data_IF_772499704306
#
_entry.id   IF_772499704306
#
_cell.length_a   1.000
_cell.length_b   1.000
_cell.length_c   1.000
_cell.angle_alpha   90.00
_cell.angle_beta   90.00
_cell.angle_gamma   90.00
#
_symmetry.space_group_name_H-M   'P 1'
#
loop_
_entity.id
_entity.type
_entity.pdbx_description
1 polymer ?
#
# COMPACT_ATOMS: atom_id res chain seq x y z
N UNK A 1 -0.38 13.22 16.78
CA UNK A 1 -1.20 12.21 17.16
C UNK A 1 -0.94 10.71 16.50
N UNK A 2 -0.82 10.18 18.20
CA UNK A 2 -1.07 8.32 17.39
C UNK A 2 -1.73 8.13 16.67
N UNK A 3 -2.00 7.66 15.36
CA UNK A 3 -2.85 6.86 14.95
C UNK A 3 -2.57 5.38 14.85
N UNK A 4 -3.47 4.79 15.29
CA UNK A 4 -3.56 3.08 14.86
C UNK A 4 -4.57 2.95 13.66
N UNK A 5 -4.13 1.90 12.73
CA UNK A 5 -5.56 1.77 11.32
C UNK A 5 -4.69 0.27 10.99
N UNK A 6 -5.44 0.04 10.28
CA UNK A 6 -5.53 -1.53 8.97
C UNK A 6 -5.68 -0.75 7.51
N UNK A 7 -5.07 -1.59 6.66
CA UNK A 7 -5.14 -0.86 5.16
C UNK A 7 -6.46 -2.11 5.10
N UNK A 8 -7.19 -1.62 4.09
CA UNK A 8 -8.41 -2.54 3.73
C UNK A 8 -8.29 -2.85 1.72
N UNK A 9 -6.82 -3.70 2.13
CA UNK A 9 -6.14 -3.99 0.66
C UNK A 9 -7.10 -5.06 0.02
N UNK A 10 -7.05 -4.89 -1.25
CA UNK A 10 -8.21 -5.63 -2.18
C UNK A 10 -9.80 -5.47 -2.30
N UNK A 11 -9.95 -4.21 -1.80
CA UNK A 11 -11.29 -4.27 -1.78
C UNK A 11 -11.51 -2.90 -3.03
N UNK A 12 -10.89 -2.13 -3.15
CA UNK A 12 -11.73 -0.94 -4.36
C UNK A 12 -10.12 -1.38 -5.14
N UNK A 13 -8.93 -1.71 -5.00
CA UNK A 13 -8.25 -2.43 -6.01
C UNK A 13 -7.39 -3.98 -5.73
N UNK A 14 -7.52 -4.00 -6.56
CA UNK A 14 -7.86 -5.92 -6.82
C UNK A 14 -6.13 -6.37 -6.96
N UNK A 15 -6.11 -8.01 -6.53
CA UNK A 15 -4.87 -7.76 -5.87
C UNK A 15 -4.83 -9.80 -5.79
N UNK A 16 -4.26 -10.40 -7.14
CA UNK A 16 -4.95 -11.52 -7.70
C UNK A 16 -4.56 -12.81 -6.28
N UNK A 17 -3.49 -12.48 -5.31
CA UNK A 17 -2.91 -12.92 -4.40
C UNK A 17 -4.05 -13.26 -3.35
N UNK A 18 -4.88 -12.23 -2.98
CA UNK A 18 -5.03 -12.01 -1.92
C UNK A 18 -6.96 -12.17 -2.15
N UNK A 19 -7.01 -12.48 -3.29
CA UNK A 19 -8.46 -13.09 -3.62
C UNK A 19 -8.35 -13.61 -5.41
N UNK A 20 -7.87 -14.89 -5.75
CA UNK A 20 -7.60 -15.97 -7.00
C UNK A 20 -9.14 -15.99 -7.66
N UNK A 21 -9.82 -15.88 -6.81
CA UNK A 21 -11.14 -16.75 -7.26
C UNK A 21 -11.70 -15.44 -8.42
N UNK A 22 -11.24 -14.24 -8.31
CA UNK A 22 -11.90 -12.86 -8.90
C UNK A 22 -11.45 -12.94 -10.37
N UNK A 23 -10.34 -13.93 -10.83
CA UNK A 23 -9.49 -14.06 -11.82
C UNK A 23 -9.70 -15.47 -12.44
N UNK A 24 -10.98 -16.52 -12.04
CA UNK A 24 -11.18 -17.67 -12.47
C UNK A 24 -11.57 -17.55 -13.96
N UNK A 25 -10.91 -18.36 -14.80
CA UNK A 25 -10.96 -18.20 -16.00
C UNK A 25 -10.17 -16.94 -16.93
N UNK A 26 -9.36 -16.52 -16.45
CA UNK A 26 -8.47 -15.18 -16.98
C UNK A 26 -7.18 -16.22 -16.96
N UNK A 27 -6.27 -15.49 -17.63
CA UNK A 27 -4.86 -15.19 -17.28
C UNK A 27 -4.31 -13.83 -16.77
N UNK A 28 -4.81 -13.38 -16.31
CA UNK A 28 -5.02 -11.59 -15.91
C UNK A 28 -4.31 -11.89 -14.71
N UNK A 29 -2.81 -10.83 -14.36
CA UNK A 29 -2.36 -11.17 -13.11
C UNK A 29 -2.69 -9.61 -11.97
N UNK A 30 -3.69 -8.61 -12.68
CA UNK A 30 -3.66 -7.80 -12.38
C UNK A 30 -5.08 -7.17 -12.67
N UNK A 31 -5.94 -5.84 -12.28
CA UNK A 31 -7.27 -5.52 -12.59
C UNK A 31 -7.18 -4.82 -14.13
N UNK A 32 -5.86 -4.37 -14.79
CA UNK A 32 -5.74 -3.84 -16.03
C UNK A 32 -6.51 -4.88 -16.73
N UNK A 33 -5.90 -6.31 -16.87
CA UNK A 33 -6.00 -7.43 -17.99
C UNK A 33 -7.88 -7.95 -17.53
N UNK A 34 -7.84 -8.04 -16.31
CA UNK A 34 -9.36 -8.89 -16.08
C UNK A 34 -9.98 -8.24 -16.97
N UNK A 35 -10.80 -7.03 -16.78
CA UNK A 35 -11.83 -6.49 -17.50
C UNK A 35 -11.44 -6.81 -19.13
N UNK A 36 -10.63 -6.97 -19.53
CA UNK A 36 -10.07 -6.94 -20.60
C UNK A 36 -10.56 -8.64 -21.53
N UNK A 37 -10.34 -9.24 -20.80
CA UNK A 37 -9.88 -11.07 -20.89
C UNK A 37 -11.51 -11.25 -20.63
N UNK A 38 -12.54 -10.56 -19.80
CA UNK A 38 -13.72 -11.09 -19.16
C UNK A 38 -14.77 -10.23 -20.76
N UNK A 39 -16.13 -10.89 -20.27
CA UNK A 39 -17.27 -10.04 -20.78
C UNK A 39 -16.99 -8.84 -19.71
N UNK A 40 -17.96 -8.43 -20.47
CA UNK A 40 -18.45 -6.75 -19.83
C UNK A 40 -19.26 -6.96 -18.42
N UNK A 41 -20.61 -7.89 -18.70
CA UNK A 41 -21.38 -8.51 -17.85
C UNK A 41 -20.87 -9.16 -16.71
N UNK A 42 -19.70 -10.43 -16.69
CA UNK A 42 -19.02 -10.42 -15.91
C UNK A 42 -18.16 -10.64 -14.82
N UNK A 43 -17.57 -9.46 -15.78
CA UNK A 43 -16.74 -8.54 -14.70
C UNK A 43 -17.27 -7.54 -14.21
N UNK A 44 -18.46 -6.70 -14.51
CA UNK A 44 -19.36 -6.09 -13.29
C UNK A 44 -20.30 -7.11 -12.29
N UNK A 45 -20.80 -8.29 -12.86
CA UNK A 45 -20.89 -8.81 -11.94
C UNK A 45 -19.91 -9.52 -10.82
N UNK A 46 -18.62 -10.04 -11.04
CA UNK A 46 -17.84 -9.99 -10.28
C UNK A 46 -17.38 -9.12 -9.30
N UNK A 47 -17.44 -7.77 -9.90
CA UNK A 47 -16.75 -6.79 -9.04
C UNK A 47 -17.40 -6.06 -8.11
N UNK A 48 -18.98 -5.87 -8.42
CA UNK A 48 -20.21 -5.60 -7.77
C UNK A 48 -20.43 -6.58 -6.45
N UNK A 49 -20.28 -7.97 -6.44
CA UNK A 49 -20.25 -8.98 -5.57
C UNK A 49 -19.53 -8.77 -4.71
N UNK A 50 -17.78 -9.08 -4.97
CA UNK A 50 -16.55 -8.71 -4.60
C UNK A 50 -16.37 -7.06 -3.96
N UNK A 51 -17.14 -5.98 -4.27
CA UNK A 51 -17.41 -4.50 -3.31
C UNK A 51 -18.59 -4.68 -2.39
N UNK A 52 -19.38 -5.50 -2.17
CA UNK A 52 -20.42 -5.55 -1.51
C UNK A 52 -20.22 -6.67 -0.66
N UNK A 53 -19.17 -7.62 -0.54
CA UNK A 53 -19.03 -8.55 0.55
C UNK A 53 -17.94 -8.84 1.00
N UNK A 54 -16.54 -7.86 0.70
CA UNK A 54 -15.38 -7.96 0.91
C UNK A 54 -15.05 -7.10 2.26
N UNK A 55 -15.86 -6.06 2.26
CA UNK A 55 -15.83 -4.89 3.08
C UNK A 55 -17.44 -4.35 3.64
N UNK A 56 -17.42 -4.86 4.75
CA UNK A 56 -18.71 -4.31 4.85
C UNK A 56 -18.83 -3.72 6.43
N UNK A 57 -19.75 -2.49 6.44
CA UNK A 57 -19.81 -2.30 8.00
C UNK A 57 -20.03 -2.76 8.85
N UNK A 58 -19.70 -3.93 8.85
CA UNK A 58 -19.76 -5.27 10.17
C UNK A 58 -17.93 -5.16 10.48
N UNK A 59 -16.91 -4.88 9.41
CA UNK A 59 -15.82 -5.26 9.82
C UNK A 59 -15.04 -3.60 10.13
N UNK A 60 -15.62 -2.43 9.72
CA UNK A 60 -15.21 -1.02 10.60
C UNK A 60 -15.96 -1.39 12.16
N UNK A 61 -17.11 -1.88 12.43
CA UNK A 61 -17.14 -2.26 13.74
C UNK A 61 -16.43 -3.26 14.66
N UNK A 62 -15.67 -4.28 13.59
CA UNK A 62 -14.91 -4.94 14.48
C UNK A 62 -13.48 -3.89 14.73
N UNK A 63 -13.05 -2.96 13.91
CA UNK A 63 -11.70 -2.90 13.74
C UNK A 63 -12.03 -1.64 14.76
N UNK A 64 -13.26 -1.31 15.01
CA UNK A 64 -12.95 -0.24 16.22
C UNK A 64 -12.97 -0.74 17.32
N UNK A 65 -13.74 -1.57 17.44
CA UNK A 65 -13.65 -2.90 18.19
C UNK A 65 -12.07 -3.34 19.38
N UNK A 66 -11.55 -3.52 18.04
CA UNK A 66 -9.84 -3.77 18.15
C UNK A 66 -9.13 -2.32 19.30
N UNK A 67 -9.75 -1.06 19.38
CA UNK A 67 -9.06 -0.02 19.47
C UNK A 67 -8.03 0.80 18.76
N UNK A 68 -8.59 0.65 17.49
CA UNK A 68 -8.15 1.20 16.31
C UNK A 68 -8.62 2.44 16.03
N UNK A 69 -8.02 3.66 15.58
CA UNK A 69 -8.60 4.60 15.22
C UNK A 69 -8.48 4.93 13.74
N UNK A 70 -7.92 4.19 12.94
CA UNK A 70 -7.82 4.60 11.65
C UNK A 70 -7.98 3.39 10.56
N UNK A 71 -8.92 3.58 8.81
CA UNK A 71 -8.13 2.60 8.34
C UNK A 71 -7.74 3.27 7.07
N UNK A 72 -6.49 2.51 6.57
CA UNK A 72 -6.04 2.99 4.75
C UNK A 72 -6.54 2.51 4.07
N UNK A 73 -7.18 3.09 2.72
CA UNK A 73 -8.16 2.45 1.72
C UNK A 73 -7.66 2.65 0.36
N UNK A 74 -6.69 1.88 0.14
CA UNK A 74 -6.60 1.68 -1.77
C UNK A 74 -7.43 2.39 -2.14
N UNK A 75 -7.32 3.49 -3.00
CA UNK A 75 -8.12 3.48 -4.06
C UNK A 75 -7.58 3.83 -5.61
N UNK A 76 -8.29 3.22 -6.73
CA UNK A 76 -7.51 3.02 -8.22
C UNK A 76 -7.47 4.65 -8.69
N UNK A 77 -6.79 4.95 -9.71
CA UNK A 77 -6.76 6.08 -10.27
C UNK A 77 -8.54 6.28 -11.27
N UNK A 78 -8.91 4.90 -11.57
CA UNK A 78 -10.15 5.24 -12.09
C UNK A 78 -11.28 4.58 -11.07
N UNK A 79 -10.85 5.45 -10.30
CA UNK A 79 -12.57 5.34 -8.68
C UNK A 79 -13.91 5.71 -9.55
N UNK A 80 -13.22 7.09 -9.98
CA UNK A 80 -14.31 7.97 -10.71
C UNK A 80 -15.42 7.68 -11.95
N UNK A 81 -14.98 5.88 -12.26
CA UNK A 81 -15.37 5.78 -13.40
C UNK A 81 -15.63 6.00 -14.93
N UNK A 82 -14.22 6.84 -14.93
CA UNK A 82 -13.69 7.58 -16.46
C UNK A 82 -12.82 7.34 -17.16
N UNK A 83 -12.39 5.77 -16.72
CA UNK A 83 -11.73 5.38 -17.47
C UNK A 83 -12.17 3.82 -17.87
N UNK A 84 -12.67 3.53 -19.65
CA UNK A 84 -13.15 2.34 -19.68
C UNK A 84 -11.80 1.33 -20.12
N UNK A 85 -12.37 -0.06 -19.82
CA UNK A 85 -13.42 -0.46 -19.14
C UNK A 85 -13.62 -0.61 -17.75
N UNK A 86 -13.02 -0.31 -17.16
CA UNK A 86 -13.24 -0.39 -15.55
C UNK A 86 -14.12 0.58 -15.04
N UNK A 87 -14.45 0.02 -13.64
CA UNK A 87 -15.73 0.26 -12.80
C UNK A 87 -15.82 0.90 -12.29
N UNK A 88 -15.96 2.21 -12.02
CA UNK A 88 -15.77 3.29 -10.62
C UNK A 88 -15.95 2.61 -9.29
N UNK A 89 -15.12 3.36 -8.23
CA UNK A 89 -16.03 2.44 -6.97
C UNK A 89 -15.94 4.10 -5.72
N UNK A 90 -16.26 5.27 -6.40
CA UNK A 90 -16.28 6.11 -5.41
C UNK A 90 -17.25 6.29 -4.81
N UNK A 91 -19.05 5.40 -4.88
CA UNK A 91 -20.00 5.04 -3.92
C UNK A 91 -19.80 4.10 -2.75
N UNK A 92 -18.86 3.40 -2.75
CA UNK A 92 -18.03 2.58 -1.86
C UNK A 92 -17.24 3.30 -1.33
N UNK A 93 -16.42 4.36 -1.69
CA UNK A 93 -15.84 4.98 -0.71
C UNK A 93 -16.64 5.86 0.14
N UNK A 94 -17.59 6.50 -0.58
CA UNK A 94 -18.87 7.29 0.01
C UNK A 94 -19.19 6.56 1.22
N UNK A 95 -19.57 5.11 1.33
CA UNK A 95 -20.02 4.17 2.48
C UNK A 95 -19.24 3.87 3.48
N UNK A 96 -17.40 4.21 2.65
CA UNK A 96 -16.52 3.98 4.21
C UNK A 96 -16.46 5.19 5.26
N UNK A 97 -16.26 6.01 4.05
CA UNK A 97 -16.78 7.55 5.10
C UNK A 97 -17.77 7.44 5.89
N UNK A 98 -19.38 7.07 5.74
CA UNK A 98 -20.36 6.59 6.80
C UNK A 98 -20.14 6.55 7.45
N UNK A 99 -19.41 4.55 7.30
CA UNK A 99 -19.33 4.21 8.30
C UNK A 99 -17.94 4.30 9.39
N UNK A 100 -17.15 5.12 8.27
CA UNK A 100 -16.00 5.59 9.56
C UNK A 100 -16.84 6.84 10.90
N UNK A 101 -17.11 7.73 9.86
CA UNK A 101 -18.09 8.79 11.50
C UNK A 101 -18.80 8.04 11.76
N UNK A 102 -19.66 6.98 11.59
CA UNK A 102 -20.37 6.63 12.19
C UNK A 102 -19.96 5.90 13.89
N UNK A 103 -19.02 5.25 13.52
CA UNK A 103 -17.98 4.35 14.17
C UNK A 103 -16.62 5.25 15.18
N UNK A 104 -16.49 6.70 14.82
CA UNK A 104 -15.54 7.46 14.66
C UNK A 104 -13.96 6.56 14.92
N UNK A 105 -13.77 6.51 13.31
CA UNK A 105 -12.57 6.10 12.66
C UNK A 105 -12.55 7.21 11.38
N UNK A 106 -11.41 7.42 11.00
CA UNK A 106 -10.53 8.12 10.13
C UNK A 106 -9.74 6.90 9.16
N UNK A 107 -9.92 7.50 7.56
CA UNK A 107 -9.94 7.57 6.80
C UNK A 107 -8.51 7.91 6.05
N UNK A 108 -7.31 7.27 5.72
CA UNK A 108 -6.00 7.58 5.10
C UNK A 108 -6.44 7.09 3.32
N UNK A 109 -6.77 8.04 2.95
CA UNK A 109 -6.71 7.26 0.93
C UNK A 109 -5.87 7.77 0.84
N UNK A 110 -5.81 6.53 -0.17
CA UNK A 110 -4.43 5.99 -0.53
C UNK A 110 -4.64 5.81 -2.12
N UNK A 111 -4.27 6.66 -2.92
CA UNK A 111 -3.90 6.40 -4.61
C UNK A 111 -3.01 5.26 -4.68
N UNK A 112 -3.51 4.16 -4.80
CA UNK A 112 -2.80 3.00 -4.94
C UNK A 112 -2.17 2.58 -6.33
N UNK A 113 -3.04 3.19 -7.76
CA UNK A 113 -2.27 2.30 -8.96
C UNK A 113 -2.54 4.14 -9.39
N UNK A 114 -1.59 4.19 -10.58
CA UNK A 114 -1.83 5.11 -12.11
C UNK A 114 -1.64 4.81 -12.94
N UNK A 115 -2.51 5.02 -13.78
CA UNK A 115 -2.56 4.62 -15.33
C UNK A 115 -0.87 4.24 -16.06
N UNK A 116 -0.44 2.92 -16.61
CA UNK A 116 0.50 3.03 -16.95
C UNK A 116 1.41 2.53 -16.03
N UNK A 117 1.31 2.09 -14.54
CA UNK A 117 1.63 2.03 -13.57
C UNK A 117 2.88 2.84 -13.37
N UNK A 118 2.92 2.74 -11.53
CA UNK A 118 4.02 3.77 -11.24
C UNK A 118 5.22 2.89 -10.75
N UNK A 119 4.89 1.81 -9.88
CA UNK A 119 6.21 0.65 -10.04
C UNK A 119 6.28 -1.08 -10.53
N UNK A 120 5.48 -0.95 -11.75
CA UNK A 120 5.63 -2.16 -12.10
C UNK A 120 5.47 -3.67 -11.46
N UNK A 121 5.11 -3.73 -10.09
CA UNK A 121 4.26 -4.72 -9.44
C UNK A 121 3.04 -4.90 -9.66
N UNK A 122 2.65 -6.28 -9.09
CA UNK A 122 0.98 -6.63 -8.84
C UNK A 122 0.40 -5.63 -8.39
N UNK A 123 0.14 -4.76 -7.49
CA UNK A 123 -0.48 -3.58 -6.55
C UNK A 123 -0.86 -2.39 -7.30
N UNK A 124 0.55 -2.24 -8.36
CA UNK A 124 0.43 -0.60 -9.36
C UNK A 124 -0.46 -0.67 -10.27
N UNK A 125 -1.27 -1.75 -10.32
CA UNK A 125 -2.76 -2.24 -11.07
C UNK A 125 -2.39 -2.38 -12.23
N UNK A 126 -1.09 -2.97 -12.99
CA UNK A 126 -0.79 -3.60 -13.96
C UNK A 126 1.00 -4.17 -14.08
N UNK A 127 0.84 -5.70 -14.14
CA UNK A 127 2.35 -6.03 -14.15
C UNK A 127 3.30 -6.07 -14.82
N UNK A 128 4.53 -5.88 -14.77
CA UNK A 128 5.49 -5.73 -15.65
C UNK A 128 5.55 -3.99 -16.05
N UNK A 129 4.42 -3.45 -16.21
CA UNK A 129 4.89 -2.14 -16.57
C UNK A 129 4.87 -0.85 -15.58
N UNK A 130 5.95 0.15 -16.05
CA UNK A 130 6.12 1.25 -15.12
C UNK A 130 6.45 2.36 -16.07
N UNK A 131 5.74 2.87 -16.64
CA UNK A 131 5.45 3.97 -17.47
C UNK A 131 5.16 5.22 -17.37
N UNK A 132 3.76 5.40 -16.50
CA UNK A 132 3.14 6.50 -15.87
C UNK A 132 4.27 8.01 -15.61
N UNK A 133 5.45 7.56 -15.29
CA UNK A 133 6.14 8.97 -14.95
C UNK A 133 6.87 9.57 -16.66
N UNK A 134 6.57 8.73 -17.75
CA UNK A 134 7.07 9.13 -18.61
C UNK A 134 5.51 9.44 -20.12
N UNK A 135 4.59 9.94 -19.23
CA UNK A 135 3.34 10.26 -19.88
C UNK A 135 2.91 11.50 -18.99
N UNK A 136 3.12 12.51 -19.56
CA UNK A 136 2.41 14.03 -19.01
C UNK A 136 1.13 13.78 -19.40
N UNK A 137 0.27 13.27 -19.92
CA UNK A 137 -1.28 13.50 -20.25
C UNK A 137 -1.91 12.22 -18.55
N UNK A 138 -0.98 11.34 -19.04
CA UNK A 138 -1.38 9.79 -17.68
C UNK A 138 -0.91 10.78 -16.29
N UNK A 139 0.06 11.49 -15.90
CA UNK A 139 0.66 12.39 -14.76
C UNK A 139 -0.36 14.01 -14.48
N UNK A 140 -1.15 14.24 -15.52
CA UNK A 140 -2.06 15.27 -15.26
C UNK A 140 -3.27 14.53 -14.80
N UNK A 141 -3.68 13.56 -15.12
CA UNK A 141 -5.09 12.75 -15.08
C UNK A 141 -5.01 12.51 -13.55
N UNK A 142 -3.77 12.15 -13.15
CA UNK A 142 -3.60 11.57 -11.69
C UNK A 142 -3.69 12.64 -10.88
N UNK A 143 -3.18 13.91 -11.21
CA UNK A 143 -3.46 14.94 -10.38
C UNK A 143 -5.30 15.18 -10.22
N UNK A 144 -5.84 15.24 -10.98
CA UNK A 144 -6.83 15.34 -11.69
C UNK A 144 -7.89 14.76 -10.74
N UNK A 145 -7.57 13.20 -10.08
CA UNK A 145 -8.17 12.21 -9.89
C UNK A 145 -7.87 13.04 -8.17
N UNK A 146 -6.50 13.30 -7.87
CA UNK A 146 -6.19 14.00 -6.20
C UNK A 146 -6.92 15.00 -6.36
N UNK A 147 -6.99 16.13 -6.97
CA UNK A 147 -7.88 16.96 -6.78
C UNK A 147 -8.82 16.66 -6.43
N UNK A 148 -10.20 15.94 -7.46
CA UNK A 148 -11.16 15.48 -7.30
C UNK A 148 -11.82 14.60 -5.81
N UNK A 149 -10.81 14.31 -5.44
CA UNK A 149 -10.79 13.33 -4.00
C UNK A 149 -11.11 14.38 -2.71
N UNK A 150 -10.23 15.36 -2.95
CA UNK A 150 -9.91 16.61 -2.04
C UNK A 150 -10.71 17.50 -2.20
N UNK A 151 -11.63 17.62 -3.55
CA UNK A 151 -12.56 18.42 -3.51
C UNK A 151 -14.28 17.96 -2.71
N UNK A 152 -13.83 16.50 -2.76
CA UNK A 152 -15.37 15.72 -2.28
C UNK A 152 -14.92 15.48 -0.60
N UNK A 153 -13.48 14.98 -0.08
CA UNK A 153 -13.59 14.44 1.16
C UNK A 153 -12.55 15.32 1.99
N UNK A 154 -11.93 16.62 1.68
CA UNK A 154 -11.28 17.59 2.31
C UNK A 154 -12.47 18.14 3.62
N UNK A 155 -13.05 18.45 3.61
CA UNK A 155 -13.97 18.51 4.71
C UNK A 155 -14.72 17.65 5.62
N UNK A 156 -14.58 16.15 5.15
CA UNK A 156 -15.12 15.10 5.93
C UNK A 156 -14.70 14.81 7.20
N UNK A 157 -15.57 15.13 8.39
CA UNK A 157 -14.74 14.33 9.83
C UNK A 157 -13.92 13.38 9.98
N UNK A 158 -14.33 12.43 8.78
CA UNK A 158 -13.54 10.92 8.40
C UNK A 158 -12.44 11.07 7.72
N UNK A 159 -12.49 12.20 6.93
CA UNK A 159 -10.95 12.13 6.52
C UNK A 159 -9.41 12.48 7.95
N UNK A 160 -8.64 11.49 7.49
CA UNK A 160 -7.33 11.89 7.92
C UNK A 160 -6.54 12.82 7.27
N UNK A 161 -6.22 11.70 5.60
CA UNK A 161 -5.23 12.71 5.02
C UNK A 161 -5.33 11.76 3.69
N UNK A 162 -4.61 12.44 2.90
CA UNK A 162 -4.50 12.09 1.21
C UNK A 162 -3.65 11.03 0.90
N UNK A 163 -3.00 10.06 0.54
CA UNK A 163 -1.81 9.98 0.16
C UNK A 163 -1.82 9.71 -1.48
N UNK A 164 -0.42 10.82 -2.15
CA UNK A 164 -0.54 10.87 -3.24
C UNK A 164 -0.11 9.91 -4.17
N UNK A 165 0.73 8.83 -3.74
CA UNK A 165 0.58 7.76 -4.63
C UNK A 165 1.46 6.80 -3.93
N UNK A 166 0.72 5.53 -3.95
CA UNK A 166 1.89 4.34 -3.30
C UNK A 166 2.82 3.65 -4.17
N UNK A 167 3.37 3.68 -3.08
CA UNK A 167 4.90 2.82 -3.42
C UNK A 167 5.95 2.83 -5.65
N UNK A 168 5.67 4.56 -5.75
CA UNK A 168 6.31 4.94 -6.91
C UNK A 168 7.69 3.89 -6.77
N UNK A 169 8.05 3.39 -7.64
CA UNK A 169 9.29 2.39 -7.82
C UNK A 169 10.66 3.53 -7.80
N UNK A 170 11.54 3.80 -6.92
CA UNK A 170 12.80 4.47 -7.50
C UNK A 170 13.83 3.13 -7.59
N UNK A 171 14.99 3.72 -8.57
CA UNK A 171 16.05 2.96 -8.71
C UNK A 171 16.37 1.51 -7.68
N UNK A 172 16.44 1.68 -6.57
CA UNK A 172 17.13 0.81 -5.18
C UNK A 172 16.68 -0.01 -4.99
N UNK A 173 14.72 0.22 -4.92
CA UNK A 173 13.67 -0.58 -4.76
C UNK A 173 13.14 -1.93 -6.44
N UNK A 174 13.38 -0.71 -7.57
CA UNK A 174 13.49 -1.60 -8.58
C UNK A 174 14.22 -2.74 -9.01
N UNK A 175 15.51 -2.16 -8.18
CA UNK A 175 16.88 -3.34 -8.75
C UNK A 175 16.64 -4.19 -7.16
N UNK A 176 15.96 -4.32 -6.29
CA UNK A 176 16.18 -4.72 -4.47
C UNK A 176 14.81 -5.79 -5.11
N UNK A 177 13.80 -5.33 -5.52
CA UNK A 177 12.26 -6.19 -5.54
C UNK A 177 12.74 -7.10 -7.73
N UNK A 178 13.62 -7.08 -7.98
CA UNK A 178 14.19 -7.66 -9.24
C UNK A 178 12.90 -7.20 -10.11
N UNK A 179 12.21 -6.06 -10.54
CA UNK A 179 10.24 -6.12 -10.78
C UNK A 179 10.32 -6.59 -12.35
N UNK A 180 11.73 -6.53 -12.75
CA UNK A 180 11.53 -6.61 -14.58
C UNK A 180 11.34 -8.70 -14.63
N UNK A 181 11.66 -9.29 -13.65
CA UNK A 181 11.73 -10.80 -13.80
C UNK A 181 10.67 -11.46 -12.63
N UNK A 182 10.45 -10.22 -11.51
CA UNK A 182 9.54 -10.78 -10.26
C UNK A 182 7.80 -10.64 -11.15
N UNK A 183 7.78 -9.43 -11.86
CA UNK A 183 6.75 -9.07 -12.30
C UNK A 183 6.67 -9.71 -13.96
N UNK A 184 6.19 -10.51 -14.54
CA UNK A 184 6.55 -10.58 -16.21
C UNK A 184 5.33 -10.05 -16.89
N UNK A 185 5.49 -9.38 -17.62
CA UNK A 185 4.22 -8.88 -18.49
C UNK A 185 3.54 -9.45 -19.25
N UNK A 186 1.84 -9.65 -19.05
CA UNK A 186 1.05 -9.89 -20.21
C UNK A 186 1.46 -9.73 -21.70
N UNK A 187 2.00 -8.24 -21.83
CA UNK A 187 2.14 -7.95 -22.82
C UNK A 187 3.35 -7.17 -23.28
N UNK A 188 4.54 -7.86 -23.51
CA UNK A 188 5.90 -7.37 -23.63
C UNK A 188 5.86 -5.96 -24.42
N UNK A 189 5.21 -5.61 -25.50
CA UNK A 189 5.48 -4.59 -26.26
C UNK A 189 4.64 -3.86 -25.27
N UNK A 190 3.84 -3.53 -24.94
CA UNK A 190 3.43 -2.77 -23.69
C UNK A 190 4.31 -2.52 -22.62
N UNK A 191 4.93 -3.48 -22.07
CA UNK A 191 6.47 -3.20 -21.26
C UNK A 191 7.67 -2.49 -21.57
N UNK A 192 7.42 -2.58 -22.94
CA UNK A 192 9.01 -2.49 -23.54
C UNK A 192 9.18 -0.92 -23.08
N UNK A 193 9.74 -0.51 -22.32
CA UNK A 193 10.66 1.27 -21.81
C UNK A 193 10.43 1.92 -20.86
N UNK A 194 9.72 0.29 -19.90
CA UNK A 194 9.48 0.69 -18.39
C UNK A 194 10.80 0.71 -18.06
N UNK A 195 10.76 1.71 -16.80
CA UNK A 195 11.62 2.13 -16.14
C UNK A 195 11.43 2.68 -14.44
N UNK A 196 12.47 2.37 -13.58
CA UNK A 196 11.91 3.13 -12.39
C UNK A 196 11.84 4.60 -12.15
N UNK A 197 10.96 4.79 -11.74
CA UNK A 197 10.39 6.36 -11.39
C UNK A 197 12.10 7.45 -10.68
N UNK A 198 12.25 8.55 -11.31
CA UNK A 198 13.72 9.04 -10.65
C UNK A 198 12.74 10.00 -9.48
N UNK A 199 14.07 10.30 -8.49
CA UNK A 199 13.90 10.88 -7.86
C UNK A 199 13.20 12.69 -7.81
N UNK A 200 13.80 13.10 -8.78
CA UNK A 200 13.58 14.50 -9.73
C UNK A 200 11.67 14.27 -10.15
N UNK A 201 11.58 13.10 -10.73
CA UNK A 201 10.15 13.09 -11.27
C UNK A 201 9.09 13.13 -9.80
N UNK A 202 9.60 12.03 -8.95
CA UNK A 202 8.33 12.02 -7.61
C UNK A 202 8.41 13.69 -7.11
N UNK A 203 9.48 14.29 -6.89
CA UNK A 203 9.66 15.20 -5.97
C UNK A 203 8.72 16.34 -6.46
N UNK A 204 8.83 16.59 -8.42
CA UNK A 204 8.20 17.06 -8.60
C UNK A 204 6.56 17.13 -8.72
N UNK A 205 6.29 15.79 -8.75
CA UNK A 205 4.49 15.09 -8.84
C UNK A 205 4.29 15.75 -7.44
N UNK A 206 4.96 15.84 -6.20
CA UNK A 206 4.69 15.60 -4.75
C UNK A 206 4.46 17.41 -4.63
N UNK A 207 5.22 18.13 -5.11
CA UNK A 207 4.99 19.62 -5.19
C UNK A 207 4.08 19.99 -6.03
N UNK A 208 3.72 19.70 -7.00
CA UNK A 208 2.34 19.81 -7.78
C UNK A 208 1.43 19.45 -7.48
N UNK A 209 1.07 18.04 -6.77
CA UNK A 209 0.03 17.67 -6.26
C UNK A 209 -0.28 17.97 -4.99
N UNK A 210 0.52 18.79 -4.08
CA UNK A 210 0.46 19.29 -2.69
C UNK A 210 -0.39 20.93 -3.11
N UNK A 211 0.11 21.30 -3.98
CA UNK A 211 -0.19 22.78 -4.24
C UNK A 211 -1.76 22.77 -5.13
N UNK A 212 -2.14 21.92 -6.04
CA UNK A 212 -3.30 21.34 -6.18
C UNK A 212 -4.69 21.37 -4.97
N UNK A 213 -4.35 20.40 -4.39
CA UNK A 213 -5.20 19.70 -3.20
C UNK A 213 -5.16 20.54 -1.84
N UNK A 214 -4.14 21.28 -1.59
CA UNK A 214 -4.14 21.55 0.07
C UNK A 214 -5.03 22.37 0.21
N UNK A 215 -5.46 23.68 -0.81
CA UNK A 215 -6.81 24.48 -0.51
C UNK A 215 -8.14 23.86 -0.56
N UNK A 216 -8.03 22.55 -0.95
CA UNK A 216 -9.45 21.70 -0.68
C UNK A 216 -9.53 20.81 0.94
N UNK A 217 -8.45 21.31 2.09
CA UNK A 217 -8.71 20.09 2.78
C UNK A 217 -8.65 21.01 4.12
N UNK A 218 -9.20 20.48 4.65
CA UNK A 218 -9.18 21.56 6.18
C UNK A 218 -8.06 20.91 6.77
N UNK A 219 -7.29 22.24 7.87
CA UNK A 219 -6.19 22.34 8.33
C UNK A 219 -5.96 21.39 9.37
N UNK A 220 -7.10 20.18 9.55
CA UNK A 220 -6.60 19.08 10.68
C UNK A 220 -6.07 18.02 9.80
N UNK A 221 -6.14 18.05 8.33
CA UNK A 221 -5.85 16.79 7.48
C UNK A 221 -4.35 17.15 7.01
N UNK A 222 -3.76 15.85 6.38
CA UNK A 222 -2.87 15.76 6.21
C UNK A 222 -2.73 15.03 4.47
N UNK A 223 -1.62 15.74 4.08
CA UNK A 223 -0.91 15.35 2.66
C UNK A 223 0.17 13.98 2.76
N UNK A 224 -0.03 12.90 2.44
CA UNK A 224 1.15 11.93 2.57
C UNK A 224 1.81 11.51 1.12
N UNK A 225 3.02 11.49 1.52
CA UNK A 225 3.39 11.28 0.47
C UNK A 225 4.69 9.94 0.63
N UNK A 226 4.98 9.05 0.05
CA UNK A 226 5.24 8.03 -0.30
C UNK A 226 6.90 7.65 -0.21
N UNK A 227 7.50 7.20 0.23
CA UNK A 227 9.36 7.54 0.57
C UNK A 227 10.20 6.56 -0.79
N UNK A 228 9.10 5.94 -1.35
CA UNK A 228 9.91 4.88 -2.86
C UNK A 228 11.01 4.13 -2.38
N UNK A 229 10.69 3.55 -0.88
CA UNK A 229 11.86 3.14 -0.19
C UNK A 229 13.34 3.06 0.16
N UNK A 230 13.27 4.65 -0.21
CA UNK A 230 14.50 5.34 0.28
C UNK A 230 14.39 6.67 1.48
N UNK A 231 13.86 6.46 2.56
CA UNK A 231 13.54 6.86 3.79
C UNK A 231 14.14 8.15 3.79
N UNK A 232 15.49 8.00 3.76
CA UNK A 232 16.39 9.26 4.58
C UNK A 232 16.55 9.94 3.48
N UNK A 233 16.45 10.08 1.82
CA UNK A 233 16.81 11.21 1.17
C UNK A 233 15.73 12.19 0.55
N UNK A 234 14.34 11.99 1.68
CA UNK A 234 13.43 13.29 1.73
C UNK A 234 14.20 14.43 2.70
N UNK A 235 15.47 14.53 3.70
CA UNK A 235 15.65 15.28 4.79
C UNK A 235 15.28 16.68 4.44
N UNK A 236 15.61 17.58 3.18
CA UNK A 236 15.85 18.45 2.25
C UNK A 236 14.47 18.86 1.68
N UNK A 237 13.39 17.99 1.30
CA UNK A 237 12.30 18.19 0.76
C UNK A 237 11.06 19.32 2.10
N UNK A 238 9.87 19.27 0.86
CA UNK A 238 9.14 20.53 1.43
C UNK A 238 9.60 20.89 2.73
N UNK A 239 10.35 21.67 2.98
CA UNK A 239 10.79 22.48 4.48
C UNK A 239 10.22 23.64 4.21
N UNK A 240 10.11 24.61 3.26
CA UNK A 240 9.69 25.79 3.23
C UNK A 240 7.96 25.57 4.21
N UNK A 241 7.90 27.03 4.70
CA UNK A 241 6.50 27.52 5.47
C UNK A 241 5.57 26.70 5.46
N UNK A 242 4.86 26.84 3.61
CA UNK A 242 3.97 26.56 3.05
C UNK A 242 3.85 25.38 3.28
N UNK A 243 4.57 24.39 3.35
CA UNK A 243 4.21 23.14 3.25
C UNK A 243 3.99 22.21 4.59
N UNK A 244 2.49 22.58 4.84
CA UNK A 244 1.83 22.20 6.24
C UNK A 244 1.59 20.54 5.99
N UNK A 245 1.40 19.79 7.33
CA UNK A 245 0.82 19.19 7.54
C UNK A 245 1.52 17.69 6.11
N UNK A 246 2.50 17.65 5.79
CA UNK A 246 2.88 16.50 5.36
C UNK A 246 3.83 15.71 5.91
N UNK A 247 3.45 14.17 5.94
CA UNK A 247 3.44 12.83 6.69
C UNK A 247 4.48 12.56 5.67
N UNK A 248 5.39 11.90 5.69
CA UNK A 248 6.61 10.57 5.10
C UNK A 248 5.33 9.41 5.70
N UNK A 249 5.53 8.60 4.39
CA UNK A 249 4.96 6.81 4.57
C UNK A 249 6.35 6.24 4.00
N UNK A 250 6.67 4.90 4.88
CA UNK A 250 7.56 3.87 4.41
C UNK A 250 6.54 3.37 4.59
N UNK A 251 7.38 1.92 3.76
CA UNK A 251 6.57 0.52 3.85
C UNK A 251 7.67 -0.67 4.29
N UNK A 252 7.69 -1.18 5.38
CA UNK A 252 8.81 -1.84 5.95
C UNK A 252 8.41 -3.44 6.31
N UNK A 253 8.56 -4.41 5.59
CA UNK A 253 8.84 -5.15 5.25
C UNK A 253 9.81 -6.37 5.94
N UNK A 254 9.26 -7.42 7.06
CA UNK A 254 10.53 -8.50 7.03
C UNK A 254 11.33 -9.08 5.96
N UNK A 255 10.55 -9.10 4.80
CA UNK A 255 10.37 -9.79 3.63
C UNK A 255 11.48 -8.88 2.75
N UNK A 256 11.35 -7.47 2.58
CA UNK A 256 12.74 -6.97 2.40
C UNK A 256 13.70 -6.61 3.02
N UNK A 257 14.12 -6.75 4.32
CA UNK A 257 15.33 -6.71 5.15
C UNK A 257 15.79 -8.09 4.47
N UNK A 258 15.27 -9.29 4.90
CA UNK A 258 15.81 -10.48 4.16
C UNK A 258 16.36 -10.84 3.02
N UNK A 259 16.08 -10.27 1.54
CA UNK A 259 16.49 -9.57 0.52
C UNK A 259 17.61 -8.72 0.58
N UNK A 260 17.79 -8.19 1.72
CA UNK A 260 18.96 -7.26 1.81
C UNK A 260 19.75 -7.91 2.60
N UNK A 261 19.68 -9.40 3.35
CA UNK A 261 20.80 -9.97 3.91
C UNK A 261 20.67 -10.17 5.26
N UNK A 262 19.40 -9.89 5.57
CA UNK A 262 18.87 -9.99 7.34
C UNK A 262 19.35 -11.24 7.33
N UNK A 263 19.51 -11.48 8.83
CA UNK A 263 19.21 -13.42 9.08
C UNK A 263 17.93 -13.60 9.66
N UNK A 264 17.78 -14.54 9.17
CA UNK A 264 16.53 -15.12 9.23
C UNK A 264 16.55 -16.22 10.45
N UNK A 265 16.39 -15.31 11.52
CA UNK A 265 16.05 -15.86 12.92
C UNK A 265 15.75 -14.71 13.72
N UNK A 266 15.07 -14.39 15.28
CA UNK A 266 14.02 -13.93 16.05
C UNK A 266 15.64 -12.60 16.37
N UNK A 267 16.52 -13.09 16.44
CA UNK A 267 18.22 -12.15 16.94
C UNK A 267 18.10 -11.37 15.52
N UNK A 268 18.31 -11.69 14.67
CA UNK A 268 18.66 -10.95 13.44
C UNK A 268 17.43 -10.34 12.89
N UNK A 269 16.57 -10.86 12.67
CA UNK A 269 15.30 -9.56 12.79
C UNK A 269 15.41 -8.51 14.06
N UNK A 270 15.28 -8.62 15.20
CA UNK A 270 15.30 -7.77 16.15
C UNK A 270 16.79 -6.64 15.49
N UNK A 271 17.85 -7.52 15.47
CA UNK A 271 19.49 -6.49 15.26
C UNK A 271 18.77 -5.46 13.66
N UNK A 272 18.33 -5.77 12.95
CA UNK A 272 17.84 -5.40 11.97
C UNK A 272 16.77 -4.47 11.90
N UNK A 273 15.76 -4.76 12.42
CA UNK A 273 14.61 -3.63 12.63
C UNK A 273 15.13 -2.53 13.70
N UNK A 274 16.35 -2.93 14.67
CA UNK A 274 16.61 -1.46 15.64
C UNK A 274 17.72 -0.82 14.79
N UNK A 275 18.83 -1.58 14.01
CA UNK A 275 20.08 -0.66 13.32
C UNK A 275 19.52 -0.08 11.58
N UNK A 276 18.68 -0.31 11.72
CA UNK A 276 17.61 -0.09 9.67
C UNK A 276 16.43 1.35 10.41
N UNK A 277 15.59 -0.10 10.46
CA UNK A 277 13.98 0.68 10.44
C UNK A 277 13.91 1.65 11.49
N UNK A 278 14.12 1.22 12.71
CA UNK A 278 14.05 2.16 14.25
C UNK A 278 14.61 3.51 13.95
N UNK A 279 15.97 3.03 13.19
CA UNK A 279 16.68 4.46 13.25
C UNK A 279 16.90 5.39 12.28
N UNK A 280 16.83 4.71 11.01
CA UNK A 280 16.29 5.78 10.02
C UNK A 280 14.70 6.32 10.27
N UNK A 281 13.32 5.93 11.12
CA UNK A 281 12.69 6.46 11.23
C UNK A 281 12.59 7.34 12.55
N UNK A 282 13.70 6.94 13.43
CA UNK A 282 13.64 8.38 14.49
C UNK A 282 15.03 9.31 13.77
N UNK A 283 15.40 8.92 12.64
CA UNK A 283 16.41 10.31 11.89
C UNK A 283 15.08 10.78 11.18
N UNK A 284 14.39 10.68 10.77
CA UNK A 284 13.62 11.50 9.39
C UNK A 284 12.36 11.82 10.43
N UNK A 285 12.52 11.83 11.11
CA UNK A 285 11.57 12.54 12.19
C UNK A 285 11.79 13.82 12.54
N UNK A 286 12.72 13.81 12.37
CA UNK A 286 13.33 15.75 12.54
C UNK A 286 12.93 16.51 11.76
N UNK A 287 12.84 15.61 10.27
CA UNK A 287 12.17 16.36 8.85
C UNK A 287 10.52 16.40 9.06
N UNK A 288 10.48 14.86 9.14
CA UNK A 288 8.59 14.97 9.35
C UNK A 288 8.32 14.27 10.01
N UNK A 289 7.00 14.37 10.62
CA UNK A 289 5.97 12.75 10.96
C UNK A 289 6.31 11.82 10.08
N UNK A 290 6.30 10.91 10.81
CA UNK A 290 6.76 9.66 9.49
C UNK A 290 5.93 8.86 10.35
N UNK A 291 5.05 8.13 9.34
CA UNK A 291 3.87 6.99 9.57
C UNK A 291 4.99 5.30 9.05
N UNK A 292 4.21 4.05 9.38
CA UNK A 292 4.99 2.77 8.71
C UNK A 292 3.01 2.61 8.17
N UNK A 293 3.07 3.31 6.56
CA UNK A 293 1.60 2.96 6.27
C UNK A 293 1.28 1.27 5.68
N UNK A 294 2.36 0.44 5.73
CA UNK A 294 2.32 -1.01 5.51
C UNK A 294 3.68 -1.64 6.00
N UNK A 295 3.18 -2.93 6.92
CA UNK A 295 3.70 -3.57 7.26
C UNK A 295 3.12 -4.86 7.65
N UNK A 296 3.81 -6.41 7.98
CA UNK A 296 3.23 -7.52 8.09
C UNK A 296 4.18 -8.34 8.86
N UNK A 297 3.53 -9.13 9.24
CA UNK A 297 4.21 -10.51 10.43
C UNK A 297 4.66 -11.48 9.51
N UNK A 298 4.60 -11.30 8.56
CA UNK A 298 4.92 -12.19 7.62
C UNK A 298 6.75 -12.12 7.49
N UNK A 299 7.78 -13.49 7.72
CA UNK A 299 8.87 -13.75 7.85
C UNK A 299 8.57 -15.41 7.26
N UNK A 300 10.07 -15.12 6.94
CA UNK A 300 11.26 -17.08 5.96
C UNK A 300 10.72 -17.66 7.26
N UNK A 301 11.30 -16.87 8.53
CA UNK A 301 11.51 -17.98 9.36
C UNK A 301 10.20 -19.06 9.94
N UNK A 302 8.90 -18.15 10.54
CA UNK A 302 7.66 -18.93 10.58
C UNK A 302 7.21 -19.18 9.76
N UNK A 303 6.65 -18.49 8.33
CA UNK A 303 6.02 -18.99 7.59
C UNK A 303 6.78 -20.55 6.88
N UNK A 304 8.12 -20.55 6.80
CA UNK A 304 8.73 -21.64 6.01
C UNK A 304 8.29 -21.50 4.48
N UNK A 305 8.98 -22.22 3.90
CA UNK A 305 8.31 -22.05 1.87
C UNK A 305 7.32 -23.36 1.99
N UNK A 306 6.84 -24.23 2.81
CA UNK A 306 5.46 -25.08 3.38
C UNK A 306 4.26 -24.57 3.35
N UNK A 307 4.10 -23.19 3.14
CA UNK A 307 2.85 -22.81 2.70
C UNK A 307 2.63 -22.81 1.44
N UNK A 308 1.43 -24.03 1.15
CA UNK A 308 0.88 -23.91 -0.10
C UNK A 308 0.46 -23.11 -0.90
N UNK A 309 -0.04 -21.89 -0.85
CA UNK A 309 -0.24 -20.37 -1.03
C UNK A 309 0.84 -19.62 -1.49
N UNK A 310 2.42 -19.82 -0.67
CA UNK A 310 2.94 -18.80 -0.68
C UNK A 310 4.10 -18.60 -2.21
N UNK A 311 3.98 -19.42 -2.85
CA UNK A 311 4.57 -19.98 -3.74
C UNK A 311 4.45 -18.73 -5.14
N UNK A 312 3.51 -17.85 -5.05
CA UNK A 312 3.11 -16.85 -5.86
C UNK A 312 4.02 -15.75 -5.30
N UNK A 313 3.94 -15.35 -4.23
CA UNK A 313 4.35 -14.12 -3.06
C UNK A 313 6.25 -14.13 -3.35
N UNK A 314 6.51 -15.56 -3.20
CA UNK A 314 8.06 -15.87 -2.79
C UNK A 314 9.00 -16.02 -3.85
N UNK A 315 8.19 -16.45 -5.42
CA UNK A 315 9.19 -16.46 -6.78
C UNK A 315 10.62 -15.75 -6.64
N UNK A 316 11.43 -16.08 -6.40
CA UNK A 316 13.04 -15.64 -6.17
C UNK A 316 13.94 -15.38 -5.07
N UNK A 317 13.21 -15.75 -3.82
CA UNK A 317 14.20 -16.18 -2.95
C UNK A 317 14.42 -18.02 -2.63
N UNK A 318 15.55 -18.30 -3.57
CA UNK A 318 16.32 -19.52 -3.30
C UNK A 318 16.89 -19.71 -1.90
N UNK A 319 16.54 -20.30 -1.39
CA UNK A 319 17.90 -20.91 -0.59
C UNK A 319 17.13 -20.65 1.59
N UNK A 320 15.54 -20.11 1.45
CA UNK A 320 15.45 -20.43 2.60
C UNK A 320 15.52 -22.10 3.44
N UNK A 321 16.43 -22.47 4.44
CA UNK A 321 15.94 -23.20 5.25
C UNK A 321 14.62 -23.42 5.54
N UNK A 322 13.92 -24.70 5.28
CA UNK A 322 12.69 -25.01 5.91
C UNK A 322 13.22 -25.87 7.36
N UNK A 323 12.51 -24.99 8.26
CA UNK A 323 12.62 -25.67 9.69
C UNK A 323 11.14 -25.70 9.79
N UNK A 324 11.23 -27.31 10.16
CA UNK A 324 9.16 -27.10 10.68
C UNK A 324 9.05 -26.30 12.00
N UNK A 325 8.57 -25.79 12.38
CA UNK A 325 8.14 -25.28 13.77
C UNK A 325 6.85 -25.47 14.06
N UNK A 326 6.81 -26.04 15.35
CA UNK A 326 5.43 -26.27 15.78
C UNK A 326 4.39 -24.74 15.83
N UNK A 327 3.19 -25.41 15.71
CA UNK A 327 2.26 -23.96 15.99
C UNK A 327 3.03 -22.43 17.42
N UNK A 328 2.96 -23.68 18.30
CA UNK A 328 3.20 -22.90 19.65
C UNK A 328 4.77 -22.09 19.34
N UNK A 329 5.81 -22.43 18.41
CA UNK A 329 7.02 -21.71 18.55
C UNK A 329 6.98 -20.88 17.12
N UNK A 330 6.02 -21.43 15.86
CA UNK A 330 5.44 -19.85 15.10
C UNK A 330 4.74 -18.90 15.90
N UNK A 331 3.87 -19.70 16.68
CA UNK A 331 3.19 -18.46 17.62
C UNK A 331 4.26 -17.55 18.42
N UNK A 332 5.35 -18.42 19.31
CA UNK A 332 6.33 -17.26 19.84
C UNK A 332 7.13 -16.24 18.72
N UNK A 333 7.20 -17.01 17.63
CA UNK A 333 8.16 -16.23 16.37
C UNK A 333 7.32 -14.91 16.07
N UNK A 334 5.95 -14.93 15.72
CA UNK A 334 4.89 -14.55 15.57
C UNK A 334 5.42 -12.80 16.19
N UNK A 335 4.87 -13.71 17.65
CA UNK A 335 4.75 -12.30 18.94
C UNK A 335 6.28 -11.54 18.95
N UNK A 336 7.53 -12.40 18.87
CA UNK A 336 8.40 -11.47 18.65
C UNK A 336 8.68 -10.75 17.80
N UNK A 337 8.06 -10.64 16.55
CA UNK A 337 8.29 -10.07 15.58
C UNK A 337 7.19 -8.80 15.22
N UNK A 338 6.15 -9.17 15.75
CA UNK A 338 5.12 -8.04 16.14
C UNK A 338 5.46 -7.14 16.88
N UNK A 339 5.79 -7.60 18.71
CA UNK A 339 7.02 -6.72 19.44
C UNK A 339 8.02 -5.85 18.78
N UNK A 340 8.95 -6.19 18.18
CA UNK A 340 10.35 -5.56 17.55
C UNK A 340 9.39 -4.62 16.56
N UNK A 341 8.69 -4.55 15.44
CA UNK A 341 8.20 -3.74 14.88
C UNK A 341 7.22 -2.77 15.22
N UNK A 342 6.47 -3.02 16.37
CA UNK A 342 5.42 -2.27 16.93
C UNK A 342 6.83 -0.98 18.03
N UNK A 343 7.52 -1.76 18.41
CA UNK A 343 8.73 -0.98 19.46
C UNK A 343 9.49 -0.12 18.22
N UNK A 344 9.75 -0.25 17.11
CA UNK A 344 10.18 0.51 15.94
C UNK A 344 9.29 1.43 16.07
N UNK A 345 8.38 1.48 15.58
CA UNK A 345 6.95 2.03 14.77
C UNK A 345 6.44 3.00 15.88
N UNK A 346 6.98 2.86 17.45
CA UNK A 346 6.44 3.56 18.73
C UNK A 346 7.24 4.37 18.61
N UNK A 347 8.91 4.29 18.15
CA UNK A 347 9.75 5.77 18.08
C UNK A 347 9.09 6.58 16.92
N UNK A 348 8.13 7.02 15.99
CA UNK A 348 7.82 7.68 15.47
C UNK A 348 6.72 8.63 16.32
N UNK A 349 7.20 9.76 16.02
CA UNK A 349 6.65 11.11 16.34
C UNK A 349 4.88 11.23 16.37
N UNK A 350 4.42 10.16 16.49
CA UNK A 350 3.36 10.15 16.98
C UNK A 350 1.84 9.93 16.16
N UNK A 351 2.47 9.32 14.78
CA UNK A 351 1.75 9.45 14.05
C UNK A 351 1.58 7.39 13.93
N UNK A 352 1.09 6.37 14.40
CA UNK A 352 1.32 5.58 13.94
C UNK A 352 0.03 4.82 13.36
N UNK A 353 0.03 4.80 12.15
CA UNK A 353 -0.44 3.62 11.07
C UNK A 353 -0.24 2.50 11.23
N UNK A 354 -0.57 1.92 12.44
CA UNK A 354 -0.87 0.34 12.33
C UNK A 354 -1.52 -0.86 11.60
N UNK A 355 -0.52 -0.49 10.41
CA UNK A 355 -1.34 -1.32 9.65
C UNK A 355 -0.88 -2.99 9.66
N UNK A 356 -2.13 -3.58 10.05
CA UNK A 356 -2.41 -5.17 10.05
C UNK A 356 -2.83 -5.03 8.56
N UNK A 357 -2.18 -5.51 7.16
CA UNK A 357 -2.71 -6.36 6.46
C UNK A 357 -3.81 -7.66 6.85
N UNK A 358 -4.72 -7.19 6.64
CA UNK A 358 -5.69 -8.09 6.94
C UNK A 358 -5.52 -9.49 5.45
N UNK A 359 -4.90 -10.55 5.94
CA UNK A 359 -5.42 -11.57 4.72
C UNK A 359 -6.84 -11.87 5.13
N UNK A 360 -7.41 -11.28 4.26
CA UNK A 360 -9.44 -11.26 4.59
C UNK A 360 -9.36 -12.86 4.05
N UNK A 361 -9.19 -13.80 4.82
CA UNK A 361 -9.35 -14.94 4.33
C UNK A 361 -9.30 -16.31 5.09
N UNK A 362 -8.14 -16.21 5.77
CA UNK A 362 -7.01 -17.21 6.73
C UNK A 362 -7.04 -17.16 7.53
N UNK A 363 -7.22 -16.37 8.76
CA UNK A 363 -6.58 -15.91 9.91
C UNK A 363 -7.98 -15.85 10.80
N UNK A 364 -8.99 -15.26 10.44
CA UNK A 364 -10.45 -14.53 11.53
C UNK A 364 -11.78 -15.74 11.28
N UNK A 365 -11.62 -17.29 10.32
CA UNK A 365 -12.24 -18.06 10.77
C UNK A 365 -12.46 -19.16 11.48
N UNK A 366 -11.21 -19.40 12.94
CA UNK A 366 -10.93 -19.93 13.75
C UNK A 366 -10.83 -19.60 15.14
#
# INVERSE_FOLDING_TARGET
>A
MKVKGVNLGNWLVLEKWMNPALFEGTTAEDEYWLPRQLSKEVYEARIKIHRSEYITERDFVTIKSWGLDAVRIPVPYFIFGDREPFIGCIEDLDKAFNWAEKYGLKILIDLHTAPEGQNGSDNGGICGVCKWAQNPEEVEFVHTVLERLAQRYGHREGLWGIELINEPALQGAWELLNIQKRYPPVDEEMAKGSAPITVEFIRKFYLDAYDRIEKYLSEDKYIVIHDGFELTIWKDFMREEKYKNVVLDTHQYLMMAEMMGCEQTVEGYEKYVKEHFMKEIEEMQQYFPVICGEWCLFNSLACGWDTKGGQTVLNGLEGASVETYTPEQKKEIYQAVAKMQKEAWDKGNGIKLRLIMREVGIFFRY
#
